data_IF_666432882025
#
_entry.id   IF_666432882025
#
_cell.length_a   1.000
_cell.length_b   1.000
_cell.length_c   1.000
_cell.angle_alpha   90.00
_cell.angle_beta   90.00
_cell.angle_gamma   90.00
#
_symmetry.space_group_name_H-M   'P 1'
#
loop_
_entity.id
_entity.type
_entity.pdbx_description
1 polymer ?
#
# COMPACT_ATOMS: atom_id res chain seq x y z
N UNK A 1 -35.15 -62.94 22.60
CA UNK A 1 -33.56 -62.22 22.66
C UNK A 1 -33.71 -61.38 21.26
N UNK A 2 -33.36 -60.69 21.55
CA UNK A 2 -31.73 -59.62 21.30
C UNK A 2 -31.72 -60.24 20.20
N UNK A 3 -31.09 -59.13 18.65
CA UNK A 3 -30.56 -57.69 19.29
C UNK A 3 -30.73 -57.46 17.43
N UNK A 4 -31.39 -56.43 17.44
CA UNK A 4 -31.10 -55.29 15.92
C UNK A 4 -31.94 -53.69 16.46
N UNK A 5 -30.98 -53.32 15.98
CA UNK A 5 -31.23 -51.51 15.83
C UNK A 5 -30.57 -50.82 17.01
N UNK A 6 -29.08 -51.12 17.33
CA UNK A 6 -28.33 -49.96 17.85
C UNK A 6 -27.11 -49.57 16.49
N UNK A 7 -27.31 -48.61 15.64
CA UNK A 7 -26.57 -47.84 15.00
C UNK A 7 -26.87 -47.42 14.00
N UNK A 8 -27.18 -45.47 14.11
CA UNK A 8 -27.05 -44.72 13.59
C UNK A 8 -27.83 -43.42 13.69
N UNK A 9 -26.94 -42.26 13.96
CA UNK A 9 -27.49 -41.29 14.41
C UNK A 9 -26.89 -40.26 15.41
N UNK A 10 -25.80 -40.54 15.84
CA UNK A 10 -24.23 -39.55 15.97
C UNK A 10 -23.27 -39.49 14.71
N UNK A 11 -23.10 -38.46 14.39
CA UNK A 11 -22.50 -37.99 13.16
C UNK A 11 -22.64 -37.34 11.74
N UNK A 12 -23.64 -36.36 11.81
CA UNK A 12 -23.25 -35.55 10.85
C UNK A 12 -23.35 -33.62 10.52
N UNK A 13 -23.63 -33.31 11.81
CA UNK A 13 -23.76 -31.66 12.75
C UNK A 13 -22.58 -30.99 12.63
N UNK A 14 -21.40 -31.79 13.01
CA UNK A 14 -19.91 -31.92 13.52
C UNK A 14 -19.26 -31.10 11.97
N UNK A 15 -19.45 -32.41 10.98
CA UNK A 15 -18.72 -31.97 9.63
C UNK A 15 -19.12 -31.00 8.77
N UNK A 16 -20.19 -30.76 8.71
CA UNK A 16 -20.70 -29.48 7.72
C UNK A 16 -20.07 -28.19 8.05
N UNK A 17 -20.20 -27.67 9.37
CA UNK A 17 -19.32 -26.51 10.14
C UNK A 17 -17.87 -26.44 9.87
N UNK A 18 -17.13 -27.92 10.16
CA UNK A 18 -15.59 -27.73 9.82
C UNK A 18 -15.34 -27.93 8.23
N UNK A 19 -16.13 -27.81 7.56
CA UNK A 19 -15.67 -27.83 6.06
C UNK A 19 -16.44 -25.98 5.49
N UNK A 20 -17.11 -25.84 5.86
CA UNK A 20 -17.37 -24.24 6.07
C UNK A 20 -16.40 -23.57 6.75
N UNK A 21 -16.05 -23.59 7.77
CA UNK A 21 -14.56 -22.96 8.26
C UNK A 21 -13.40 -22.90 7.54
N UNK A 22 -13.03 -23.95 6.70
CA UNK A 22 -12.11 -24.24 5.70
C UNK A 22 -11.96 -23.65 4.57
N UNK A 23 -13.34 -23.57 4.56
CA UNK A 23 -13.87 -22.77 3.32
C UNK A 23 -13.43 -21.27 3.18
N UNK A 24 -14.40 -20.73 4.55
CA UNK A 24 -14.23 -19.53 4.81
C UNK A 24 -12.60 -19.26 5.19
N UNK A 25 -11.36 -19.83 6.10
CA UNK A 25 -9.87 -19.57 6.48
C UNK A 25 -9.20 -19.33 4.71
N UNK A 26 -9.40 -20.23 4.10
CA UNK A 26 -9.14 -20.35 2.38
C UNK A 26 -9.78 -19.09 2.14
N UNK A 27 -10.18 -18.62 1.30
CA UNK A 27 -11.11 -17.46 1.38
C UNK A 27 -10.29 -15.96 1.82
N UNK A 28 -10.25 -16.08 2.81
CA UNK A 28 -9.73 -15.04 3.74
C UNK A 28 -8.34 -15.35 3.33
N UNK A 29 -7.70 -16.24 3.28
CA UNK A 29 -6.02 -16.21 2.75
C UNK A 29 -5.88 -15.84 1.06
N UNK A 30 -6.89 -16.24 0.37
CA UNK A 30 -7.08 -15.79 -1.30
C UNK A 30 -6.94 -14.29 -0.79
N UNK A 31 -8.23 -13.74 -0.41
CA UNK A 31 -8.27 -12.67 -0.06
C UNK A 31 -7.15 -11.73 0.16
N UNK A 32 -6.38 -12.10 1.35
CA UNK A 32 -4.91 -11.77 2.13
C UNK A 32 -3.81 -11.24 0.91
N UNK A 33 -3.96 -12.14 0.13
CA UNK A 33 -2.92 -12.44 -0.48
C UNK A 33 -3.08 -12.08 -1.92
N UNK A 34 -4.48 -11.74 -2.39
CA UNK A 34 -5.20 -10.32 -3.68
C UNK A 34 -4.97 -9.03 -3.08
N UNK A 35 -5.09 -8.58 -2.06
CA UNK A 35 -4.48 -7.09 -1.25
C UNK A 35 -3.18 -7.12 -1.51
N UNK A 36 -2.81 -7.71 -0.89
CA UNK A 36 -1.24 -7.59 -0.87
C UNK A 36 -0.51 -7.51 -1.90
N UNK A 37 -1.16 -8.45 -2.91
CA UNK A 37 -0.17 -8.72 -4.77
C UNK A 37 -0.19 -6.68 -5.25
N UNK A 38 -1.71 -6.65 -5.10
CA UNK A 38 -2.19 -5.26 -5.25
C UNK A 38 -1.60 -3.69 -5.05
N UNK A 39 -1.49 -3.92 -4.03
CA UNK A 39 -0.59 -3.18 -2.71
C UNK A 39 0.69 -3.28 -3.03
N UNK A 40 1.42 -3.94 -3.56
CA UNK A 40 3.00 -4.17 -3.33
C UNK A 40 3.48 -3.39 -3.85
N UNK A 41 3.27 -3.37 -5.25
CA UNK A 41 3.79 -2.23 -6.44
C UNK A 41 3.52 -0.64 -6.08
N UNK A 42 2.21 -0.23 -5.55
CA UNK A 42 2.30 0.89 -4.63
C UNK A 42 3.39 1.21 -3.36
N UNK A 43 3.27 0.38 -2.79
CA UNK A 43 3.97 0.87 -1.10
C UNK A 43 5.49 0.22 -1.72
N UNK A 44 5.85 -0.60 -2.63
CA UNK A 44 7.13 -0.53 -2.63
C UNK A 44 8.16 0.37 -3.22
N UNK A 45 7.22 0.39 -4.29
CA UNK A 45 8.35 2.00 -5.21
C UNK A 45 8.26 3.14 -4.30
N UNK A 46 7.04 3.64 -3.09
CA UNK A 46 7.29 5.05 -2.61
C UNK A 46 8.52 4.56 -1.03
N UNK A 47 8.53 3.35 -1.24
CA UNK A 47 9.74 3.21 0.12
C UNK A 47 10.57 3.23 -0.36
N UNK A 48 11.31 2.31 -1.74
CA UNK A 48 12.43 2.49 -2.90
C UNK A 48 12.82 3.98 -2.73
N UNK A 49 11.40 4.57 -3.23
CA UNK A 49 11.92 5.96 -2.98
C UNK A 49 12.07 6.94 -2.03
N UNK A 50 11.72 6.87 -0.97
CA UNK A 50 12.15 6.78 0.71
C UNK A 50 13.58 6.75 0.74
N UNK A 51 13.81 5.47 0.59
CA UNK A 51 15.28 5.21 1.05
C UNK A 51 16.30 5.56 -0.36
N UNK A 52 16.16 5.70 -1.10
CA UNK A 52 16.83 6.98 -2.20
C UNK A 52 16.92 8.22 -1.87
N UNK A 53 16.16 8.89 -1.68
CA UNK A 53 15.68 10.22 -0.92
C UNK A 53 16.85 10.42 0.43
N UNK A 54 17.05 9.54 1.44
CA UNK A 54 17.27 9.61 2.42
C UNK A 54 18.75 8.88 1.78
N UNK A 55 19.50 8.52 1.10
CA UNK A 55 20.86 8.38 0.97
C UNK A 55 21.49 9.44 0.27
N UNK A 56 20.67 10.50 -0.89
CA UNK A 56 20.79 11.11 -0.99
C UNK A 56 21.33 12.86 -0.21
N UNK A 57 19.74 13.31 0.44
CA UNK A 57 19.18 14.66 0.53
C UNK A 57 20.45 14.77 2.33
N UNK A 58 20.67 13.27 2.81
CA UNK A 58 21.41 13.39 4.17
C UNK A 58 22.83 13.54 3.86
N UNK A 59 23.86 12.70 3.09
CA UNK A 59 25.13 12.98 3.19
C UNK A 59 25.35 14.11 2.17
N UNK A 60 24.49 14.75 1.58
CA UNK A 60 24.53 16.41 0.71
C UNK A 60 24.75 17.34 2.17
N UNK A 61 23.96 17.10 3.09
CA UNK A 61 23.47 17.73 3.85
C UNK A 61 24.88 17.89 5.48
N UNK A 62 24.87 16.46 5.47
CA UNK A 62 26.12 16.14 6.50
C UNK A 62 27.33 16.78 5.75
N UNK A 63 27.98 16.28 4.57
CA UNK A 63 28.96 16.72 4.16
C UNK A 63 28.72 18.27 4.23
N UNK A 64 27.87 19.10 3.74
CA UNK A 64 27.83 20.52 3.59
C UNK A 64 27.72 21.11 4.79
N UNK A 65 27.18 20.32 6.27
CA UNK A 65 27.18 20.89 7.08
C UNK A 65 28.86 20.35 8.24
N UNK A 66 29.89 19.76 7.73
CA UNK A 66 30.67 19.11 8.46
C UNK A 66 31.94 20.01 7.79
N UNK A 67 31.66 20.47 6.91
CA UNK A 67 33.30 20.88 6.46
C UNK A 67 33.70 21.43 4.77
N UNK A 68 33.17 22.84 4.68
CA UNK A 68 33.21 23.91 3.50
C UNK A 68 34.37 23.98 2.97
N UNK A 69 35.31 23.79 3.64
CA UNK A 69 36.67 23.32 2.75
C UNK A 69 37.11 22.35 1.75
N UNK A 70 36.14 21.44 2.40
CA UNK A 70 36.85 20.05 1.81
C UNK A 70 35.78 20.04 0.26
N UNK A 71 34.47 20.86 0.39
CA UNK A 71 33.41 21.21 -0.45
C UNK A 71 34.20 21.74 -1.75
N UNK A 72 35.01 22.61 -1.46
CA UNK A 72 35.57 23.74 -2.10
C UNK A 72 36.63 23.57 -2.90
N UNK A 73 37.52 22.16 -2.26
CA UNK A 73 38.05 21.33 -2.63
C UNK A 73 37.72 20.57 -4.07
N UNK A 74 37.23 19.74 -3.43
CA UNK A 74 36.25 19.01 -4.60
C UNK A 74 36.05 19.78 -5.34
N UNK A 75 35.14 20.79 -5.52
CA UNK A 75 34.92 21.79 -6.62
C UNK A 75 36.08 22.06 -7.13
N UNK A 76 36.89 22.62 -6.63
CA UNK A 76 38.54 23.02 -7.39
C UNK A 76 39.05 21.66 -8.38
N UNK A 77 38.69 20.67 -8.00
CA UNK A 77 39.42 19.98 -8.53
C UNK A 77 38.17 18.91 -9.65
N UNK A 78 37.20 19.04 -9.72
CA UNK A 78 36.21 18.96 -10.74
C UNK A 78 36.62 19.59 -11.67
N UNK A 79 36.34 21.18 -10.95
CA UNK A 79 36.49 22.29 -12.44
C UNK A 79 37.73 22.14 -13.27
N UNK A 80 38.90 21.63 -12.25
CA UNK A 80 40.37 21.26 -12.92
C UNK A 80 40.45 20.24 -14.24
N UNK A 81 38.99 19.01 -13.64
CA UNK A 81 39.40 18.13 -14.63
C UNK A 81 38.51 18.63 -15.84
N UNK A 82 37.16 19.32 -15.25
CA UNK A 82 36.75 20.04 -16.99
C UNK A 82 37.50 20.90 -17.51
N UNK A 83 38.30 21.88 -17.21
CA UNK A 83 38.92 22.04 -17.92
C UNK A 83 40.29 21.28 -18.49
N UNK A 84 40.45 19.97 -18.14
CA UNK A 84 41.67 19.22 -19.16
C UNK A 84 40.71 18.41 -19.86
N UNK A 85 39.80 18.22 -19.59
CA UNK A 85 38.44 17.27 -20.80
C UNK A 85 38.34 18.40 -21.64
N UNK A 86 38.11 19.44 -21.46
CA UNK A 86 38.08 20.78 -22.33
C UNK A 86 39.21 20.72 -23.19
N UNK A 87 40.34 20.74 -22.95
CA UNK A 87 41.74 20.87 -23.46
C UNK A 87 41.89 19.39 -24.66
N UNK A 88 41.46 18.34 -23.91
CA UNK A 88 42.14 17.10 -24.52
C UNK A 88 40.71 16.73 -25.52
N UNK A 89 39.55 17.04 -25.46
CA UNK A 89 38.70 16.80 -26.02
C UNK A 89 37.45 15.70 -25.26
N UNK A 90 36.97 16.07 -25.44
CA UNK A 90 35.61 15.06 -24.94
C UNK A 90 35.26 13.59 -25.80
N UNK A 91 35.87 12.67 -25.00
CA UNK A 91 35.56 11.40 -25.09
C UNK A 91 34.47 10.66 -24.25
N UNK A 92 33.69 10.43 -24.56
CA UNK A 92 32.40 10.09 -23.43
C UNK A 92 32.54 8.09 -23.53
N UNK A 93 34.03 7.46 -24.68
CA UNK A 93 34.11 6.40 -24.21
C UNK A 93 32.67 5.42 -25.06
N UNK A 94 32.33 3.94 -24.47
CA UNK A 94 31.56 3.57 -25.28
C UNK A 94 29.44 3.70 -24.52
N UNK A 95 29.24 3.49 -25.50
CA UNK A 95 27.54 3.55 -24.78
C UNK A 95 27.13 3.24 -23.58
N UNK A 96 26.69 4.14 -22.79
CA UNK A 96 26.41 4.17 -21.32
C UNK A 96 25.48 2.57 -20.70
N UNK A 97 25.21 1.99 -21.41
CA UNK A 97 24.32 0.94 -21.78
C UNK A 97 24.92 -0.57 -22.17
N UNK A 98 25.57 -0.63 -23.12
CA UNK A 98 26.93 -1.44 -23.68
C UNK A 98 26.73 -2.39 -22.59
N UNK A 99 26.47 -4.03 -23.19
CA UNK A 99 26.76 -5.02 -22.65
C UNK A 99 27.99 -5.13 -21.72
N UNK A 100 28.99 -4.43 -22.21
CA UNK A 100 30.44 -4.59 -21.42
C UNK A 100 30.38 -3.90 -20.47
N UNK A 101 29.72 -3.08 -19.94
CA UNK A 101 29.30 -2.49 -18.90
C UNK A 101 29.09 -3.34 -17.63
N UNK A 102 28.53 -4.10 -17.38
CA UNK A 102 27.54 -4.99 -16.91
C UNK A 102 28.61 -6.34 -16.30
N UNK A 103 29.12 -5.14 -14.87
CA UNK A 103 30.01 -6.02 -13.61
C UNK A 103 29.27 -7.15 -13.39
N UNK A 104 29.80 -8.50 -13.84
CA UNK A 104 28.49 -9.68 -13.25
C UNK A 104 28.94 -10.11 -12.13
N UNK A 105 30.01 -9.48 -11.45
CA UNK A 105 30.24 -10.46 -10.42
C UNK A 105 30.67 -9.75 -8.61
N UNK A 106 30.08 -8.28 -8.72
CA UNK A 106 30.18 -7.74 -7.58
C UNK A 106 28.82 -8.07 -6.47
N UNK A 107 29.44 -8.26 -5.24
CA UNK A 107 28.31 -8.34 -4.13
C UNK A 107 28.07 -7.11 -4.09
N UNK A 108 26.31 -7.39 -3.97
CA UNK A 108 24.88 -5.94 -3.62
C UNK A 108 25.57 -4.96 -3.06
N UNK A 109 25.82 -3.99 -4.17
CA UNK A 109 26.44 -2.88 -3.81
C UNK A 109 25.95 -1.89 -1.79
N UNK A 110 26.69 -1.82 -0.97
CA UNK A 110 25.92 -1.07 0.36
C UNK A 110 25.61 -0.20 0.20
N UNK A 111 24.76 0.51 1.50
CA UNK A 111 24.51 2.01 1.24
C UNK A 111 25.91 3.10 1.19
N UNK A 112 27.09 2.50 2.13
CA UNK A 112 28.00 3.61 1.96
C UNK A 112 28.50 3.54 0.62
N UNK A 113 28.25 2.92 -0.15
CA UNK A 113 29.34 2.63 -1.88
C UNK A 113 28.50 3.70 -2.43
N UNK A 114 27.05 3.73 -2.61
CA UNK A 114 26.47 4.22 -3.10
C UNK A 114 26.31 6.01 -2.68
N UNK A 115 26.75 6.07 -1.25
CA UNK A 115 27.02 7.43 -0.64
C UNK A 115 28.46 7.75 -1.40
N UNK A 116 29.47 6.73 -1.62
CA UNK A 116 31.05 7.93 -1.35
C UNK A 116 30.66 7.96 -2.91
N UNK A 117 30.09 7.31 -4.14
CA UNK A 117 30.19 7.65 -5.36
C UNK A 117 29.00 8.59 -6.06
N UNK A 118 28.29 9.27 -5.14
CA UNK A 118 27.05 10.22 -5.09
C UNK A 118 27.70 11.71 -5.27
N UNK A 119 27.81 12.44 -6.03
CA UNK A 119 27.77 13.32 -6.49
C UNK A 119 27.16 14.65 -6.85
N UNK A 120 26.23 14.19 -6.87
CA UNK A 120 24.98 15.58 -7.16
C UNK A 120 23.50 14.90 -7.38
N UNK A 121 22.51 15.96 -7.20
CA UNK A 121 21.05 15.34 -7.14
C UNK A 121 20.74 16.16 -8.57
N UNK A 122 20.10 15.26 -9.50
CA UNK A 122 19.44 16.08 -10.63
C UNK A 122 17.67 16.35 -10.35
N UNK A 123 16.98 17.24 -10.90
CA UNK A 123 15.41 17.13 -10.22
C UNK A 123 14.64 17.97 -11.75
N UNK A 124 14.05 17.28 -12.39
CA UNK A 124 13.09 17.70 -13.04
C UNK A 124 11.76 17.86 -12.85
N UNK A 125 11.02 18.91 -12.39
CA UNK A 125 9.54 19.04 -11.91
C UNK A 125 8.82 18.78 -13.00
N UNK A 126 8.95 19.09 -13.88
CA UNK A 126 7.38 18.85 -14.81
C UNK A 126 7.25 17.56 -14.78
N UNK A 127 8.06 16.19 -14.95
CA UNK A 127 7.95 15.11 -14.86
C UNK A 127 8.11 14.07 -13.32
N UNK A 128 8.21 15.21 -12.48
CA UNK A 128 8.40 14.81 -10.49
C UNK A 128 9.84 13.60 -10.59
N UNK A 129 10.59 14.11 -11.43
CA UNK A 129 12.35 12.97 -11.74
C UNK A 129 13.03 14.35 -10.25
N UNK A 130 13.32 13.14 -8.96
CA UNK A 130 14.43 13.55 -8.37
C UNK A 130 15.29 12.57 -8.15
N UNK A 131 16.93 12.44 -8.48
CA UNK A 131 17.50 11.33 -8.48
C UNK A 131 18.74 11.45 -8.04
N UNK A 132 19.77 10.87 -7.54
CA UNK A 132 20.98 11.01 -7.23
C UNK A 132 21.87 10.99 -8.77
N UNK A 133 22.66 11.27 -8.62
CA UNK A 133 23.67 11.73 -9.42
C UNK A 133 24.87 10.87 -9.08
N UNK A 134 25.70 9.93 -10.26
CA UNK A 134 26.37 9.03 -9.56
C UNK A 134 28.11 9.33 -10.20
N UNK A 135 28.79 9.34 -9.67
CA UNK A 135 29.85 9.62 -10.50
C UNK A 135 30.87 9.06 -11.81
N UNK A 136 30.13 8.00 -12.00
CA UNK A 136 30.74 6.91 -12.92
C UNK A 136 29.50 6.15 -13.15
N UNK A 137 29.44 5.53 -14.50
CA UNK A 137 28.14 4.73 -15.25
C UNK A 137 28.27 2.84 -15.18
N UNK A 138 27.73 2.68 -14.61
CA UNK A 138 27.98 0.89 -14.55
C UNK A 138 26.05 0.75 -14.05
N UNK A 139 25.88 -0.82 -14.45
CA UNK A 139 24.65 -1.39 -13.97
C UNK A 139 23.85 -1.38 -12.89
N UNK A 140 24.98 -0.86 -11.59
CA UNK A 140 24.78 -0.97 -10.33
C UNK A 140 24.14 0.30 -10.17
N UNK A 141 24.89 1.62 -10.74
CA UNK A 141 24.14 2.90 -10.53
C UNK A 141 23.03 2.66 -10.99
N UNK A 142 23.07 2.15 -12.15
CA UNK A 142 21.98 3.15 -13.32
C UNK A 142 20.42 2.33 -13.38
N UNK A 143 20.77 1.59 -12.39
CA UNK A 143 19.36 0.81 -11.63
C UNK A 143 18.87 1.15 -10.59
N UNK A 144 19.48 2.21 -10.15
CA UNK A 144 19.61 3.42 -8.28
C UNK A 144 19.63 4.82 -8.82
N UNK A 145 20.04 5.27 -9.57
CA UNK A 145 19.45 6.56 -9.92
C UNK A 145 20.09 7.30 -11.26
N UNK A 146 20.59 8.12 -11.37
CA UNK A 146 21.28 8.88 -12.88
C UNK A 146 22.84 8.51 -12.74
N UNK A 147 23.46 8.64 -13.65
CA UNK A 147 25.09 8.64 -13.43
C UNK A 147 25.75 9.42 -14.78
N UNK A 148 26.84 10.11 -13.93
CA UNK A 148 27.85 10.43 -15.19
C UNK A 148 28.11 9.51 -16.25
N UNK A 149 28.14 9.96 -17.67
CA UNK A 149 29.34 9.23 -18.39
C UNK A 149 30.56 10.15 -18.15
N UNK A 150 31.20 9.00 -18.15
CA UNK A 150 32.66 9.15 -17.94
C UNK A 150 33.35 9.83 -19.64
N UNK A 151 34.16 10.93 -19.25
CA UNK A 151 34.93 11.43 -20.20
C UNK A 151 34.45 12.51 -20.45
N UNK A 152 32.96 12.83 -20.10
CA UNK A 152 32.20 14.29 -20.10
C UNK A 152 32.80 15.00 -18.90
N UNK A 153 32.14 16.41 -18.82
CA UNK A 153 32.41 17.30 -17.80
C UNK A 153 31.63 16.75 -16.63
N UNK A 154 31.87 16.98 -15.47
CA UNK A 154 31.27 17.24 -14.19
C UNK A 154 30.50 18.48 -14.26
N UNK A 155 28.88 18.21 -13.67
CA UNK A 155 27.89 18.57 -13.63
C UNK A 155 28.15 20.08 -12.94
N UNK A 156 29.38 20.82 -13.10
CA UNK A 156 29.73 21.87 -11.82
C UNK A 156 29.59 22.68 -12.40
N UNK A 157 29.07 23.38 -14.24
CA UNK A 157 28.50 24.48 -15.17
C UNK A 157 30.40 24.82 -15.50
N UNK A 158 29.88 26.07 -16.10
CA UNK A 158 31.32 26.87 -16.72
C UNK A 158 31.19 27.18 -17.88
N UNK A 159 31.60 27.74 -18.84
CA UNK A 159 31.75 28.06 -20.26
C UNK A 159 32.99 26.96 -20.82
N UNK A 160 32.49 25.68 -21.79
CA UNK A 160 33.60 25.03 -22.50
C UNK A 160 32.99 23.87 -21.57
N UNK A 161 31.83 23.76 -20.79
CA UNK A 161 31.37 22.11 -20.00
C UNK A 161 30.18 21.70 -20.65
N UNK A 162 30.43 20.79 -21.15
CA UNK A 162 29.17 19.62 -21.40
C UNK A 162 29.08 18.47 -20.71
N UNK A 163 28.27 18.11 -19.62
CA UNK A 163 28.36 16.86 -18.79
C UNK A 163 26.86 15.96 -19.62
N UNK A 164 27.21 14.81 -19.60
CA UNK A 164 26.26 13.80 -19.66
C UNK A 164 25.65 12.63 -18.92
N UNK A 165 24.38 12.98 -18.47
CA UNK A 165 23.42 12.41 -17.09
C UNK A 165 23.11 11.36 -17.53
N UNK A 166 22.98 10.06 -17.67
CA UNK A 166 22.24 9.27 -18.09
C UNK A 166 21.49 8.34 -16.99
N UNK A 167 20.75 7.98 -17.32
CA UNK A 167 19.51 6.61 -16.47
C UNK A 167 18.83 6.07 -17.23
N UNK A 168 18.44 4.82 -16.86
CA UNK A 168 17.13 3.80 -17.54
C UNK A 168 16.07 4.79 -17.40
N UNK A 169 15.37 4.05 -18.98
CA UNK A 169 14.34 4.50 -19.15
C UNK A 169 12.89 2.95 -18.84
N UNK A 170 12.44 2.69 -18.57
CA UNK A 170 11.15 1.55 -18.32
C UNK A 170 11.39 0.45 -17.61
N UNK A 171 12.38 0.44 -16.25
CA UNK A 171 12.70 -0.42 -15.28
C UNK A 171 11.45 -0.60 -14.67
N UNK A 172 11.41 -2.22 -14.27
CA UNK A 172 10.51 -2.43 -13.17
C UNK A 172 10.36 -2.06 -12.19
N UNK A 173 11.67 -1.44 -11.17
CA UNK A 173 11.90 -1.62 -10.35
C UNK A 173 11.75 -0.03 -9.84
N UNK A 174 11.79 0.81 -10.96
CA UNK A 174 12.57 2.62 -10.31
C UNK A 174 12.01 3.18 -12.19
N UNK A 175 11.24 4.35 -11.48
CA UNK A 175 10.87 5.45 -13.06
C UNK A 175 11.90 5.74 -13.56
N UNK A 176 13.48 6.10 -12.82
CA UNK A 176 14.10 7.28 -13.22
C UNK A 176 13.53 7.88 -14.69
N UNK A 177 14.44 7.82 -15.43
CA UNK A 177 14.45 9.09 -16.66
C UNK A 177 13.15 7.78 -18.02
N UNK A 178 12.29 7.45 -17.27
CA UNK A 178 11.15 6.59 -18.29
C UNK A 178 9.84 7.57 -18.75
N UNK A 179 9.69 8.63 -18.14
CA UNK A 179 8.67 9.99 -18.83
C UNK A 179 9.75 10.98 -19.56
N UNK A 180 11.46 11.36 -19.19
CA UNK A 180 11.99 11.65 -20.33
C UNK A 180 11.56 12.43 -21.77
N UNK A 181 11.04 11.73 -21.94
CA UNK A 181 10.39 11.93 -23.65
C UNK A 181 9.22 12.90 -23.50
N UNK A 182 8.69 13.31 -22.40
CA UNK A 182 7.62 14.75 -21.83
C UNK A 182 8.09 15.83 -21.97
N UNK A 183 9.41 15.57 -22.05
CA UNK A 183 9.80 17.38 -22.28
C UNK A 183 9.79 17.29 -23.08
N UNK A 184 9.69 19.02 -23.75
CA UNK A 184 9.68 19.73 -24.47
C UNK A 184 11.04 20.84 -24.38
N UNK A 185 11.37 21.56 -25.72
CA UNK A 185 11.88 22.92 -25.61
C UNK A 185 11.55 23.94 -24.83
N UNK A 186 12.68 24.62 -23.75
CA UNK A 186 12.38 26.47 -22.84
C UNK A 186 11.14 25.00 -21.45
N UNK A 187 11.50 23.81 -21.29
CA UNK A 187 11.32 23.27 -20.01
C UNK A 187 12.63 22.78 -19.00
N UNK A 188 12.51 23.43 -17.77
CA UNK A 188 13.53 23.54 -17.01
C UNK A 188 14.19 22.35 -16.31
N UNK A 189 15.34 22.10 -15.46
CA UNK A 189 15.63 21.27 -15.29
C UNK A 189 16.91 21.48 -14.15
N UNK A 190 16.97 20.78 -13.06
CA UNK A 190 17.73 20.98 -11.89
C UNK A 190 18.91 20.44 -11.36
N UNK A 191 20.68 20.51 -11.03
CA UNK A 191 21.37 20.06 -10.32
C UNK A 191 21.46 20.15 -9.48
N UNK A 192 21.35 19.94 -8.26
CA UNK A 192 21.84 20.49 -6.83
C UNK A 192 23.35 19.68 -6.91
N UNK A 193 24.46 20.27 -6.73
CA UNK A 193 26.19 19.38 -6.30
C UNK A 193 26.93 21.09 -5.67
N UNK A 194 27.78 20.49 -4.44
CA UNK A 194 28.68 21.54 -4.22
C UNK A 194 27.93 22.49 -3.28
N UNK A 195 26.69 22.40 -2.99
CA UNK A 195 25.66 23.51 -2.19
C UNK A 195 25.18 24.55 -3.19
N UNK A 196 25.36 24.36 -4.74
CA UNK A 196 24.89 25.19 -5.42
C UNK A 196 23.45 24.39 -6.02
N UNK A 197 22.74 25.14 -6.49
CA UNK A 197 21.81 24.65 -7.77
C UNK A 197 21.74 25.44 -9.35
N UNK A 198 22.28 24.65 -10.11
CA UNK A 198 22.53 25.36 -11.40
C UNK A 198 21.44 24.41 -11.99
N UNK A 199 20.83 26.12 -13.11
CA UNK A 199 19.35 25.64 -13.73
C UNK A 199 19.55 25.37 -15.18
N UNK A 200 18.90 24.84 -15.66
CA UNK A 200 19.49 24.50 -17.31
C UNK A 200 17.97 24.44 -17.50
N UNK A 201 17.93 24.91 -19.21
CA UNK A 201 16.39 25.40 -20.24
C UNK A 201 16.59 24.38 -21.15
N UNK A 202 15.69 23.40 -21.50
CA UNK A 202 15.77 22.51 -22.89
C UNK A 202 15.92 23.17 -23.92
N UNK A 203 17.04 22.82 -24.89
CA UNK A 203 17.30 23.85 -26.11
C UNK A 203 17.38 22.45 -27.33
N UNK A 204 17.61 21.28 -27.10
CA UNK A 204 17.33 20.32 -27.91
C UNK A 204 17.41 19.28 -27.46
N UNK A 205 16.24 18.73 -28.37
CA UNK A 205 16.03 17.13 -27.56
C UNK A 205 16.13 16.09 -29.91
N UNK A 206 17.01 14.88 -29.47
CA UNK A 206 17.31 14.26 -30.35
C UNK A 206 17.24 12.58 -30.20
N UNK A 207 17.23 11.89 -31.17
CA UNK A 207 17.25 10.22 -31.09
C UNK A 207 18.44 10.04 -31.70
N UNK A 208 19.29 9.12 -31.42
CA UNK A 208 20.62 8.99 -32.29
C UNK A 208 20.76 7.36 -32.19
N UNK A 209 21.57 6.88 -32.72
CA UNK A 209 22.39 5.51 -33.08
C UNK A 209 23.23 5.61 -31.66
N UNK A 210 23.32 4.27 -30.67
CA UNK A 210 24.56 4.23 -29.25
C UNK A 210 25.49 4.89 -29.79
N UNK A 211 26.16 4.26 -31.28
CA UNK A 211 27.28 4.56 -31.51
C UNK A 211 27.44 6.21 -31.78
N UNK A 212 26.72 7.11 -32.09
CA UNK A 212 26.92 8.53 -32.30
C UNK A 212 27.09 9.10 -31.22
N UNK A 213 28.29 10.03 -31.03
CA UNK A 213 28.42 10.64 -30.05
C UNK A 213 28.67 12.08 -29.88
N UNK A 214 28.85 12.89 -31.57
CA UNK A 214 28.94 14.18 -32.21
C UNK A 214 27.98 15.06 -30.78
N UNK A 215 26.74 14.84 -30.75
CA UNK A 215 25.89 15.53 -29.85
C UNK A 215 26.38 15.86 -28.64
N UNK A 216 27.58 14.85 -27.68
CA UNK A 216 27.82 14.71 -26.55
C UNK A 216 29.66 15.70 -26.35
N UNK A 217 29.74 16.15 -27.26
CA UNK A 217 31.17 17.43 -27.35
C UNK A 217 30.62 18.44 -26.63
N UNK A 218 31.96 18.59 -26.60
CA UNK A 218 31.83 20.04 -25.67
C UNK A 218 31.73 20.97 -26.94
N UNK A 219 30.88 22.03 -26.13
CA UNK A 219 30.50 23.56 -27.64
C UNK A 219 31.34 24.30 -27.09
N UNK A 220 32.33 25.21 -27.61
CA UNK A 220 33.04 26.24 -27.50
C UNK A 220 32.15 27.38 -27.17
N UNK A 221 32.25 28.33 -25.44
CA UNK A 221 31.85 29.31 -25.01
C UNK A 221 30.44 28.71 -24.27
N UNK A 222 29.91 27.26 -24.43
CA UNK A 222 29.05 27.00 -23.96
C UNK A 222 28.95 25.90 -22.28
N UNK A 223 27.87 26.27 -21.82
CA UNK A 223 27.34 25.10 -20.72
C UNK A 223 26.31 24.78 -21.19
N UNK A 224 26.68 23.18 -21.04
CA UNK A 224 25.59 22.31 -21.68
C UNK A 224 25.45 21.24 -20.65
N UNK A 225 24.16 20.66 -20.27
CA UNK A 225 23.89 19.36 -19.96
C UNK A 225 23.10 18.70 -20.82
N UNK A 226 23.54 17.54 -20.94
CA UNK A 226 22.23 16.63 -21.72
C UNK A 226 21.96 15.34 -20.86
N UNK A 227 20.76 14.90 -20.93
CA UNK A 227 19.73 13.71 -20.36
C UNK A 227 19.92 12.74 -21.42
N UNK A 228 20.30 11.77 -20.79
CA UNK A 228 20.48 10.73 -21.95
C UNK A 228 19.96 9.13 -20.97
N UNK A 229 18.85 8.84 -22.67
CA UNK A 229 18.34 7.40 -21.74
C UNK A 229 18.49 6.60 -23.03
N UNK A 230 17.29 5.02 -23.09
CA UNK A 230 16.95 4.52 -23.96
C UNK A 230 15.92 4.75 -24.54
N UNK A 231 15.85 4.73 -25.52
CA UNK A 231 14.51 4.68 -26.78
C UNK A 231 14.51 3.75 -27.91
N UNK A 232 13.31 3.37 -28.57
CA UNK A 232 12.15 3.59 -27.96
C UNK A 232 11.82 2.61 -26.90
N UNK A 233 10.52 3.05 -26.15
CA UNK A 233 9.94 2.45 -24.75
C UNK A 233 10.08 0.83 -25.07
N UNK A 234 10.81 0.13 -23.61
CA UNK A 234 10.75 -1.72 -24.12
C UNK A 234 11.67 -2.06 -25.31
N UNK A 235 12.40 -1.55 -26.34
CA UNK A 235 13.05 -1.76 -27.63
C UNK A 235 14.53 -1.42 -27.44
N UNK A 236 14.91 -0.09 -26.92
CA UNK A 236 16.11 0.34 -26.30
C UNK A 236 17.16 0.27 -27.51
N UNK A 237 16.55 0.24 -28.90
CA UNK A 237 17.85 0.51 -29.78
C UNK A 237 18.63 1.55 -30.19
N UNK A 238 18.12 3.12 -30.08
CA UNK A 238 18.62 4.18 -29.82
C UNK A 238 18.62 5.07 -28.67
N UNK A 239 19.19 6.08 -28.55
CA UNK A 239 19.28 6.91 -27.14
C UNK A 239 18.69 8.17 -27.60
N UNK A 240 17.38 8.65 -26.38
CA UNK A 240 17.61 9.81 -26.29
C UNK A 240 18.15 10.65 -25.54
N UNK A 241 18.77 11.65 -26.53
CA UNK A 241 19.22 13.02 -25.62
C UNK A 241 18.58 14.26 -25.59
N UNK A 242 18.37 14.92 -24.72
CA UNK A 242 18.01 16.37 -24.07
C UNK A 242 18.67 16.75 -23.11
N UNK A 243 18.77 17.60 -24.01
CA UNK A 243 20.15 18.28 -24.05
C UNK A 243 19.53 19.94 -23.39
N UNK A 244 20.04 20.94 -22.17
CA UNK A 244 19.80 21.44 -22.05
C UNK A 244 21.10 22.99 -21.74
N UNK A 245 21.19 24.19 -22.12
CA UNK A 245 21.52 25.18 -21.82
C UNK A 245 21.74 25.99 -20.33
N UNK A 246 22.91 26.04 -19.73
CA UNK A 246 22.54 27.25 -18.51
C UNK A 246 22.13 28.52 -18.65
N UNK A 247 21.46 28.57 -17.72
CA UNK A 247 20.20 29.80 -17.04
C UNK A 247 20.60 30.37 -15.84
N UNK A 248 20.54 31.15 -15.60
CA UNK A 248 20.36 32.11 -14.35
C UNK A 248 19.68 31.35 -13.11
N UNK A 249 19.59 31.03 -11.90
CA UNK A 249 18.90 30.57 -11.07
C UNK A 249 18.04 31.77 -10.25
N UNK A 250 16.54 31.61 -10.55
CA UNK A 250 15.59 32.55 -9.77
C UNK A 250 15.06 32.36 -8.93
N UNK A 251 14.68 33.14 -8.07
CA UNK A 251 13.58 32.41 -6.86
C UNK A 251 12.43 31.73 -7.24
N UNK A 252 11.89 31.91 -8.72
CA UNK A 252 10.44 31.45 -8.91
C UNK A 252 10.76 30.00 -8.92
N UNK A 253 11.84 29.46 -9.23
CA UNK A 253 12.52 28.11 -9.83
C UNK A 253 12.22 27.25 -8.64
N UNK A 254 12.47 28.05 -7.59
CA UNK A 254 12.83 27.29 -6.09
C UNK A 254 10.80 26.74 -5.71
N UNK A 255 10.35 27.62 -5.83
CA UNK A 255 8.63 27.89 -5.78
C UNK A 255 8.10 26.71 -6.71
N UNK A 256 8.67 26.19 -7.92
CA UNK A 256 8.17 25.27 -8.59
C UNK A 256 9.34 23.74 -8.33
N UNK A 257 10.24 23.68 -7.89
CA UNK A 257 10.92 22.66 -7.08
C UNK A 257 10.02 22.01 -5.56
N UNK A 258 9.99 23.16 -4.98
CA UNK A 258 9.46 23.18 -3.43
C UNK A 258 7.74 22.30 -3.93
N UNK A 259 7.07 22.95 -4.67
CA UNK A 259 5.75 22.63 -5.24
C UNK A 259 5.72 21.09 -5.55
N UNK A 260 6.64 20.69 -6.67
CA UNK A 260 7.06 19.14 -6.48
C UNK A 260 7.76 18.38 -5.88
N UNK A 261 8.10 18.94 -4.87
CA UNK A 261 8.58 17.84 -3.78
C UNK A 261 7.42 17.88 -2.82
N UNK A 262 6.52 19.10 -2.84
CA UNK A 262 5.28 18.73 -1.55
C UNK A 262 4.28 18.23 -2.31
N UNK A 263 4.10 18.24 -3.51
CA UNK A 263 2.99 17.03 -3.95
C UNK A 263 3.63 15.33 -4.27
N UNK A 264 5.13 15.25 -4.29
CA UNK A 264 5.58 13.99 -4.20
C UNK A 264 5.34 13.54 -2.72
N UNK A 265 5.84 14.25 -1.59
CA UNK A 265 5.40 14.09 -0.21
C UNK A 265 4.12 13.61 0.60
N UNK A 266 2.97 14.37 -0.67
CA UNK A 266 1.86 13.94 -0.14
C UNK A 266 1.20 12.89 -0.85
N UNK A 267 1.28 12.40 -2.08
CA UNK A 267 1.11 11.41 -2.76
C UNK A 267 2.07 10.18 -1.66
N UNK A 268 3.34 10.28 -1.44
CA UNK A 268 3.79 9.10 -0.66
C UNK A 268 2.90 8.90 0.90
N UNK A 269 2.58 10.15 1.67
CA UNK A 269 1.52 9.83 2.70
C UNK A 269 0.55 9.19 2.12
N UNK A 270 -0.37 9.75 1.18
CA UNK A 270 -1.57 9.07 0.87
C UNK A 270 -1.80 7.90 0.27
N UNK A 271 -0.62 7.50 -0.55
CA UNK A 271 -0.26 6.16 -0.61
C UNK A 271 -0.02 4.76 0.70
N UNK A 272 0.80 5.59 1.34
CA UNK A 272 1.01 4.81 2.78
C UNK A 272 0.02 4.75 3.84
N UNK A 273 -0.85 6.02 3.92
CA UNK A 273 -2.19 5.79 4.85
C UNK A 273 -2.97 5.19 4.46
N UNK A 274 -3.36 5.20 2.77
CA UNK A 274 -3.80 4.31 2.39
C UNK A 274 -3.97 2.40 2.26
N UNK A 275 -2.55 2.06 2.07
CA UNK A 275 -2.08 0.64 2.71
C UNK A 275 -2.84 0.53 4.18
N UNK A 276 -2.27 1.19 5.09
CA UNK A 276 -2.53 1.26 6.57
C UNK A 276 -3.91 1.12 7.11
N UNK A 277 -4.34 2.11 6.39
CA UNK A 277 -6.07 1.98 6.50
C UNK A 277 -6.80 0.45 5.76
N UNK A 278 -6.19 0.43 4.48
CA UNK A 278 -6.52 -1.08 3.85
C UNK A 278 -6.23 -2.09 5.21
N UNK A 279 -5.19 -2.49 5.50
CA UNK A 279 -4.53 -3.04 6.47
C UNK A 279 -5.35 -3.35 7.44
N UNK A 280 -5.60 -2.02 7.98
CA UNK A 280 -6.53 -2.03 9.76
C UNK A 280 -8.25 -2.64 9.44
N UNK A 281 -8.41 -2.11 8.24
CA UNK A 281 -9.88 -2.75 7.45
C UNK A 281 -10.17 -4.04 7.69
N UNK A 282 -8.79 -5.03 7.26
CA UNK A 282 -9.39 -6.56 6.95
C UNK A 282 -8.42 -6.83 7.65
N UNK A 283 -8.00 -7.08 8.85
CA UNK A 283 -7.76 -6.88 10.35
C UNK A 283 -9.00 -6.58 11.00
N UNK A 284 -9.74 -5.69 10.77
CA UNK A 284 -11.31 -5.45 11.34
C UNK A 284 -12.44 -6.52 11.07
N UNK A 285 -12.31 -6.87 9.70
CA UNK A 285 -13.18 -7.48 9.71
C UNK A 285 -13.29 -8.80 9.80
N UNK A 286 -11.47 -9.42 9.59
CA UNK A 286 -11.05 -10.37 10.20
C UNK A 286 -11.38 -11.05 11.61
N UNK A 287 -11.37 -10.05 12.78
CA UNK A 287 -11.63 -9.94 14.05
C UNK A 287 -13.32 -10.01 14.51
N UNK A 288 -14.24 -9.41 13.31
CA UNK A 288 -15.52 -9.53 13.31
C UNK A 288 -15.65 -10.94 12.98
N UNK A 289 -14.96 -11.72 12.09
CA UNK A 289 -15.22 -12.56 11.71
C UNK A 289 -15.10 -13.91 12.50
N UNK A 290 -14.25 -13.68 13.36
CA UNK A 290 -13.44 -14.67 14.37
C UNK A 290 -14.33 -14.77 15.15
N UNK A 291 -14.60 -13.53 15.89
CA UNK A 291 -15.63 -13.45 17.00
C UNK A 291 -17.04 -13.92 16.62
N UNK A 292 -17.74 -13.60 15.35
CA UNK A 292 -18.92 -14.61 14.27
C UNK A 292 -18.64 -16.48 14.56
N UNK A 293 -17.44 -16.78 14.25
CA UNK A 293 -16.87 -18.11 14.65
C UNK A 293 -17.53 -18.55 16.25
N UNK A 294 -16.21 -17.90 17.19
CA UNK A 294 -16.73 -18.27 18.44
C UNK A 294 -18.36 -17.57 19.11
N UNK A 295 -18.87 -17.09 18.61
CA UNK A 295 -20.24 -17.01 19.11
C UNK A 295 -20.92 -17.91 18.74
N UNK A 296 -20.87 -18.82 17.48
CA UNK A 296 -21.20 -19.52 17.08
C UNK A 296 -20.86 -20.83 16.95
N UNK A 297 -19.92 -21.29 17.95
CA UNK A 297 -19.40 -22.58 18.56
C UNK A 297 -19.53 -22.77 19.89
N UNK A 298 -19.98 -21.31 20.46
CA UNK A 298 -20.42 -21.56 22.33
C UNK A 298 -21.80 -22.09 22.13
N UNK A 299 -21.93 -22.24 23.37
CA UNK A 299 -23.48 -22.41 23.86
C UNK A 299 -23.70 -21.48 25.24
N UNK A 300 -25.09 -20.85 24.61
CA UNK A 300 -25.90 -20.07 25.51
C UNK A 300 -27.04 -20.03 25.88
N UNK A 301 -27.42 -19.36 26.91
CA UNK A 301 -28.81 -19.35 27.97
C UNK A 301 -29.87 -18.85 26.75
N UNK A 302 -31.48 -19.62 26.48
CA UNK A 302 -32.31 -18.58 25.53
C UNK A 302 -33.01 -18.45 27.00
N UNK A 303 -33.23 -17.52 27.78
CA UNK A 303 -34.00 -17.10 28.96
C UNK A 303 -35.00 -15.84 28.78
N UNK A 304 -36.30 -15.90 28.79
CA UNK A 304 -37.09 -14.74 29.06
C UNK A 304 -38.49 -14.90 29.77
N UNK A 305 -38.90 -13.96 30.64
CA UNK A 305 -40.23 -14.12 31.14
C UNK A 305 -41.45 -13.12 30.07
N UNK A 306 -42.31 -13.91 29.83
CA UNK A 306 -43.90 -13.56 29.32
C UNK A 306 -44.93 -13.01 30.54
N UNK A 307 -45.39 -11.91 30.22
CA UNK A 307 -45.90 -11.38 31.35
C UNK A 307 -47.41 -10.78 30.59
N UNK A 308 -48.28 -10.91 31.48
CA UNK A 308 -49.48 -9.66 31.04
C UNK A 308 -49.38 -8.19 31.29
N UNK A 309 -50.64 -7.38 30.97
CA UNK A 309 -50.53 -5.91 31.43
C UNK A 309 -50.63 -6.03 32.64
N UNK A 310 -50.80 -6.70 33.99
CA UNK A 310 -51.14 -6.82 35.23
C UNK A 310 -49.85 -7.14 35.94
N UNK A 311 -48.44 -7.75 34.92
CA UNK A 311 -47.29 -8.66 35.49
C UNK A 311 -47.29 -9.99 35.82
N UNK A 312 -48.72 -10.56 35.78
CA UNK A 312 -48.53 -11.55 35.89
C UNK A 312 -47.69 -12.46 35.12
N UNK A 313 -47.42 -13.92 35.17
CA UNK A 313 -46.72 -14.45 34.21
C UNK A 313 -47.74 -15.52 33.52
N UNK A 314 -47.41 -15.55 32.06
CA UNK A 314 -48.17 -16.24 31.34
C UNK A 314 -47.91 -17.64 31.51
N UNK A 315 -48.63 -18.56 31.69
CA UNK A 315 -48.14 -19.97 31.57
C UNK A 315 -48.50 -20.72 30.27
N UNK A 316 -47.73 -21.56 30.02
CA UNK A 316 -47.92 -22.44 28.59
C UNK A 316 -47.98 -22.26 27.33
N UNK A 317 -47.35 -20.45 27.13
CA UNK A 317 -47.17 -20.39 26.07
C UNK A 317 -46.17 -20.84 25.56
N UNK A 318 -46.65 -20.82 23.96
CA UNK A 318 -45.41 -22.31 23.63
C UNK A 318 -44.91 -21.45 22.08
N UNK A 319 -43.56 -21.21 22.12
CA UNK A 319 -42.74 -21.09 21.17
C UNK A 319 -41.94 -21.50 20.50
N UNK A 320 -42.10 -21.91 18.83
CA UNK A 320 -40.91 -22.51 18.06
C UNK A 320 -39.55 -21.37 17.83
N UNK A 321 -38.60 -21.97 18.24
CA UNK A 321 -37.50 -21.62 17.53
C UNK A 321 -37.13 -22.02 15.91
N UNK A 322 -36.81 -20.82 15.60
CA UNK A 322 -36.83 -20.76 13.95
C UNK A 322 -35.36 -20.08 13.19
N UNK A 323 -34.65 -20.16 12.04
CA UNK A 323 -33.20 -19.78 11.91
C UNK A 323 -33.81 -18.09 11.54
N UNK A 324 -32.56 -17.28 11.13
CA UNK A 324 -32.47 -15.88 11.60
C UNK A 324 -33.98 -15.42 10.40
N UNK A 325 -34.05 -16.15 9.42
CA UNK A 325 -35.43 -15.41 8.18
C UNK A 325 -36.33 -16.31 8.92
N UNK A 326 -36.99 -16.79 9.38
CA UNK A 326 -37.67 -17.20 10.03
C UNK A 326 -38.66 -18.77 9.86
N UNK A 327 -37.93 -18.77 8.28
CA UNK A 327 -38.18 -20.10 7.39
C UNK A 327 -38.18 -21.57 7.95
N UNK A 328 -37.01 -22.14 8.62
CA UNK A 328 -37.05 -23.36 9.32
C UNK A 328 -36.67 -23.18 10.34
N UNK A 329 -37.59 -24.46 11.02
CA UNK A 329 -37.14 -24.24 12.02
C UNK A 329 -36.29 -25.02 12.80
N UNK A 330 -35.79 -24.74 13.91
CA UNK A 330 -34.24 -25.39 14.70
C UNK A 330 -34.12 -26.71 15.67
N UNK A 331 -33.47 -27.92 14.66
CA UNK A 331 -33.87 -29.09 15.59
C UNK A 331 -32.76 -29.46 16.38
N UNK A 332 -33.46 -30.08 17.73
CA UNK A 332 -32.64 -30.70 18.75
C UNK A 332 -33.03 -32.12 18.85
N UNK A 333 -32.17 -32.99 18.43
CA UNK A 333 -32.18 -34.79 18.16
C UNK A 333 -33.14 -35.10 17.68
N UNK A 334 -33.43 -34.36 16.50
CA UNK A 334 -34.18 -34.80 15.35
C UNK A 334 -35.74 -34.28 15.23
N UNK A 335 -36.08 -33.58 16.40
CA UNK A 335 -37.42 -32.84 16.68
C UNK A 335 -36.74 -31.48 16.92
N UNK A 336 -38.08 -30.41 16.32
CA UNK A 336 -38.30 -28.81 16.22
C UNK A 336 -38.15 -29.06 17.76
N UNK A 337 -37.48 -27.66 17.69
CA UNK A 337 -37.50 -27.44 19.21
C UNK A 337 -38.35 -26.35 19.27
N UNK A 338 -39.62 -26.69 20.70
CA UNK A 338 -40.56 -25.95 20.80
C UNK A 338 -40.44 -26.21 22.73
N UNK A 339 -40.48 -25.36 23.43
CA UNK A 339 -40.96 -25.04 24.41
C UNK A 339 -42.02 -24.16 24.90
N UNK A 340 -42.32 -24.22 25.89
CA UNK A 340 -43.74 -23.67 26.43
C UNK A 340 -43.08 -22.75 28.04
N UNK A 341 -43.92 -21.64 28.46
CA UNK A 341 -43.51 -21.21 29.81
C UNK A 341 -44.34 -21.89 30.74
N UNK A 342 -43.42 -21.75 32.22
CA UNK A 342 -43.58 -22.50 33.21
C UNK A 342 -44.90 -21.23 33.86
N UNK A 343 -45.17 -21.89 35.21
CA UNK A 343 -46.42 -20.84 36.00
C UNK A 343 -46.08 -19.73 35.70
N UNK A 344 -45.07 -19.31 35.85
CA UNK A 344 -44.29 -17.97 36.24
C UNK A 344 -43.96 -16.92 34.79
N UNK A 345 -44.66 -17.65 34.43
CA UNK A 345 -44.27 -16.90 32.68
C UNK A 345 -42.71 -17.22 32.12
N UNK A 346 -41.98 -18.29 32.63
CA UNK A 346 -40.00 -17.91 32.10
C UNK A 346 -40.40 -19.20 31.35
N UNK A 347 -40.05 -18.42 30.19
CA UNK A 347 -39.52 -19.60 28.77
C UNK A 347 -37.88 -19.47 28.85
N UNK A 348 -37.47 -21.02 29.34
CA UNK A 348 -35.79 -21.25 29.35
C UNK A 348 -35.66 -22.70 28.26
N UNK A 349 -34.34 -22.19 27.28
CA UNK A 349 -33.93 -22.84 26.92
C UNK A 349 -32.47 -23.27 27.08
N UNK A 350 -31.49 -24.38 27.98
CA UNK A 350 -30.29 -24.12 28.37
C UNK A 350 -29.90 -25.06 26.97
N UNK A 351 -28.08 -24.50 26.99
CA UNK A 351 -27.15 -25.03 25.70
C UNK A 351 -27.58 -24.85 24.22
N UNK A 352 -28.21 -23.75 23.97
CA UNK A 352 -28.56 -23.22 22.43
C UNK A 352 -26.91 -22.81 21.90
N UNK A 353 -26.82 -23.36 20.90
CA UNK A 353 -25.41 -22.62 19.91
C UNK A 353 -25.66 -21.14 19.96
N UNK A 354 -24.58 -20.56 19.73
CA UNK A 354 -24.75 -19.26 19.36
C UNK A 354 -25.20 -18.45 17.93
N UNK A 355 -26.07 -18.01 17.66
CA UNK A 355 -26.40 -17.39 16.73
C UNK A 355 -27.75 -16.24 16.57
N UNK A 356 -27.96 -16.61 15.63
CA UNK A 356 -29.45 -15.44 15.35
C UNK A 356 -30.68 -16.32 14.86
N UNK A 357 -31.66 -16.33 15.78
CA UNK A 357 -32.85 -17.49 15.63
C UNK A 357 -34.10 -16.18 15.75
N UNK A 358 -35.31 -16.62 15.11
CA UNK A 358 -36.68 -16.07 15.52
C UNK A 358 -37.46 -17.17 16.30
N UNK A 359 -37.78 -16.49 17.12
CA UNK A 359 -38.78 -17.23 18.38
C UNK A 359 -40.63 -16.71 17.53
N UNK A 360 -41.29 -17.74 17.54
CA UNK A 360 -42.53 -17.54 16.95
C UNK A 360 -43.08 -17.99 17.90
N UNK A 361 -44.57 -17.29 18.53
CA UNK A 361 -45.89 -17.94 19.03
C UNK A 361 -46.60 -18.72 18.35
N UNK A 362 -47.14 -20.35 18.80
CA UNK A 362 -47.98 -20.97 17.95
C UNK A 362 -49.22 -20.83 18.64
N UNK A 363 -49.19 -20.44 19.74
CA UNK A 363 -50.64 -19.68 20.00
C UNK A 363 -50.80 -18.05 19.82
N UNK A 364 -49.58 -17.41 20.39
CA UNK A 364 -50.01 -16.41 20.32
C UNK A 364 -49.42 -15.97 18.86
N UNK A 365 -49.91 -16.52 17.91
CA UNK A 365 -49.37 -16.16 16.35
C UNK A 365 -48.91 -14.89 15.96
N UNK A 366 -49.09 -13.38 16.12
CA UNK A 366 -48.47 -11.77 16.09
C UNK A 366 -47.62 -12.08 16.91
N UNK A 367 -46.59 -12.82 17.82
CA UNK A 367 -46.13 -12.77 18.90
C UNK A 367 -44.45 -13.00 18.06
N UNK A 368 -43.65 -12.25 17.91
CA UNK A 368 -42.56 -12.54 17.33
C UNK A 368 -41.55 -12.05 18.19
N UNK A 369 -39.95 -12.65 17.89
CA UNK A 369 -38.60 -12.16 18.61
C UNK A 369 -38.01 -12.62 18.08
N UNK A 370 -36.83 -11.34 18.12
CA UNK A 370 -35.51 -12.01 17.57
C UNK A 370 -34.73 -11.82 18.58
N UNK A 371 -33.99 -13.24 18.45
CA UNK A 371 -32.80 -13.78 19.56
C UNK A 371 -31.18 -13.69 18.70
N UNK A 372 -30.41 -12.82 19.64
CA UNK A 372 -28.70 -12.80 19.20
C UNK A 372 -27.71 -13.17 20.15
N UNK A 373 -26.41 -13.38 19.95
CA UNK A 373 -25.75 -13.00 20.98
C UNK A 373 -25.30 -11.71 20.26
N UNK A 374 -25.11 -10.81 21.34
CA UNK A 374 -24.13 -9.96 21.19
C UNK A 374 -22.38 -9.97 21.54
N UNK A 375 -21.94 -10.06 22.25
CA UNK A 375 -21.37 -10.27 23.20
C UNK A 375 -20.38 -12.13 23.56
N UNK A 376 -19.21 -12.48 23.29
CA UNK A 376 -18.74 -13.92 23.61
C UNK A 376 -19.25 -14.19 24.74
N UNK A 377 -19.13 -13.39 25.67
CA UNK A 377 -18.90 -13.70 27.45
C UNK A 377 -20.12 -13.46 27.53
N UNK A 378 -21.47 -13.28 27.05
CA UNK A 378 -22.64 -12.91 27.40
C UNK A 378 -23.39 -14.08 27.62
N UNK A 379 -23.71 -14.48 29.57
CA UNK A 379 -24.72 -15.85 29.67
C UNK A 379 -25.50 -15.84 28.93
N UNK A 380 -26.45 -14.39 28.24
CA UNK A 380 -28.01 -15.16 27.97
C UNK A 380 -27.83 -14.83 26.16
N UNK A 381 -29.02 -14.82 25.53
CA UNK A 381 -29.60 -14.00 24.36
C UNK A 381 -29.88 -12.93 24.82
N UNK A 382 -29.62 -11.94 23.96
CA UNK A 382 -30.43 -10.74 23.44
C UNK A 382 -31.63 -10.68 22.33
N UNK A 383 -32.98 -10.30 23.20
CA UNK A 383 -33.84 -10.87 22.69
C UNK A 383 -34.31 -9.01 22.32
N UNK A 384 -35.27 -9.22 21.03
CA UNK A 384 -35.58 -7.80 20.56
C UNK A 384 -36.93 -8.10 19.76
N UNK A 385 -38.32 -7.55 20.49
CA UNK A 385 -39.56 -7.48 19.78
C UNK A 385 -39.56 -6.96 18.16
N UNK A 386 -40.30 -7.90 17.36
CA UNK A 386 -40.46 -7.55 15.97
C UNK A 386 -41.50 -6.21 15.84
N UNK A 387 -41.06 -5.55 14.59
CA UNK A 387 -42.17 -4.13 14.87
C UNK A 387 -43.44 -4.56 14.54
N UNK A 388 -43.83 -5.64 14.22
CA UNK A 388 -45.04 -6.13 13.77
C UNK A 388 -46.05 -7.28 15.02
N UNK A 389 -44.88 -7.23 16.02
CA UNK A 389 -44.97 -7.68 17.52
C UNK A 389 -45.67 -7.02 18.44
N UNK A 390 -46.97 -7.27 18.99
CA UNK A 390 -48.09 -6.87 19.75
C UNK A 390 -47.55 -6.25 21.41
N UNK A 391 -46.15 -6.21 21.17
CA UNK A 391 -45.27 -6.45 22.58
C UNK A 391 -44.99 -4.53 22.98
N UNK A 392 -45.00 -3.91 24.40
CA UNK A 392 -43.86 -2.80 24.71
C UNK A 392 -43.05 -3.23 25.45
N UNK A 393 -41.93 -2.86 24.71
CA UNK A 393 -40.37 -2.96 25.78
C UNK A 393 -40.37 -1.94 26.21
N UNK A 394 -40.65 -2.20 27.67
CA UNK A 394 -40.02 -1.25 28.77
C UNK A 394 -38.73 -1.72 29.33
N UNK A 395 -37.51 -0.53 28.99
CA UNK A 395 -36.32 -0.89 28.88
C UNK A 395 -36.10 -0.87 30.30
N UNK A 396 -35.45 -2.26 30.70
CA UNK A 396 -35.17 -2.99 31.72
C UNK A 396 -33.34 -2.72 31.83
N UNK A 397 -32.64 -2.44 32.40
CA UNK A 397 -31.28 -1.86 33.01
C UNK A 397 -31.05 -3.97 33.38
N UNK A 398 -31.63 -4.51 33.33
CA UNK A 398 -31.39 -6.34 34.22
C UNK A 398 -31.81 -7.05 32.70
N UNK A 399 -31.17 -8.20 33.23
CA UNK A 399 -31.12 -9.23 32.23
C UNK A 399 -32.06 -9.64 32.23
N UNK A 400 -33.92 -9.71 32.36
CA UNK A 400 -34.86 -10.04 31.96
C UNK A 400 -35.47 -8.66 31.42
N UNK A 401 -35.43 -9.07 29.90
CA UNK A 401 -36.31 -8.01 28.56
C UNK A 401 -37.95 -8.52 29.47
N UNK A 402 -38.72 -7.86 30.37
CA UNK A 402 -40.26 -8.04 30.72
C UNK A 402 -40.72 -7.71 29.11
N UNK A 403 -41.83 -8.32 28.74
CA UNK A 403 -42.39 -8.46 27.19
C UNK A 403 -43.47 -8.41 27.76
N UNK A 404 -44.50 -7.31 27.94
CA UNK A 404 -46.21 -7.21 27.94
C UNK A 404 -47.00 -7.76 27.11
N UNK A 405 -47.73 -8.50 26.90
CA UNK A 405 -48.63 -8.99 25.99
C UNK A 405 -49.95 -7.92 25.92
N UNK A 406 -50.11 -7.29 24.89
CA UNK A 406 -51.43 -6.54 24.91
C UNK A 406 -52.43 -7.10 24.94
#
# INVERSE_FOLDING_TARGET
MKESRRKQGKGNAKGGLHKRLIADIVMIAVLIVGVSALLYPLVSDKLNEIVDQQIISYYQKKANHENEAAMAKIKAEQEARNKQIAEEGTNPGTDPFADERKEENEPAPSKDYYESHTIGVIRIPKIDVKLPIFDRTTEVFLNKGATLLEGTSYPTGGENTHSVISAHRGLPEAKLFTDLPELTKGDHFYIEINNETLAYEVDQIKEIEPTVTEDLQIEQGQDLVTLLTCTPYMINTHRLLVRGHRIPYVPEMKKEIDKSDNKRTWEQVLILAGAILSAILLLTLIGLWIRSVLIHRRRYQLKFQLVDQAGQGIPQAEFGIFTANGKRPIYREGQPIVTTTNEEGIFEIPDLLGGKYRLKGTQLSTLQLKARVKKIKAPNFTLTPMKDSPLASEQSQQAYQIFKSK
#
